data_IF_281424320700
#
_entry.id   IF_281424320700
#
_cell.length_a   1.000
_cell.length_b   1.000
_cell.length_c   1.000
_cell.angle_alpha   90.00
_cell.angle_beta   90.00
_cell.angle_gamma   90.00
#
_symmetry.space_group_name_H-M   'P 1'
#
loop_
_entity.id
_entity.type
_entity.pdbx_description
1 polymer ?
#
# COMPACT_ATOMS: atom_id res chain seq x y z
N UNK A 1 18.40 -18.69 -5.91
CA UNK A 1 17.31 -18.95 -5.17
C UNK A 1 16.71 -17.73 -3.85
N UNK A 2 15.74 -17.65 -3.17
CA UNK A 2 15.40 -16.70 -2.73
C UNK A 2 16.01 -17.23 -1.29
N UNK A 3 16.82 -16.09 -0.49
CA UNK A 3 17.41 -15.96 0.85
C UNK A 3 16.54 -15.33 1.67
N UNK A 4 15.88 -14.06 1.04
CA UNK A 4 15.45 -13.32 2.02
C UNK A 4 14.05 -11.94 1.48
N UNK A 5 13.25 -11.96 1.83
CA UNK A 5 12.49 -11.20 1.14
C UNK A 5 11.70 -9.32 1.52
N UNK A 6 11.91 -8.68 0.73
CA UNK A 6 11.18 -6.82 1.00
C UNK A 6 9.93 -6.99 0.23
N UNK A 7 8.98 -6.59 1.54
CA UNK A 7 7.53 -6.58 0.93
C UNK A 7 7.12 -4.81 0.95
N UNK A 8 6.58 -4.80 -0.16
CA UNK A 8 5.74 -3.73 -0.01
C UNK A 8 4.33 -3.61 0.82
N UNK A 9 3.76 -2.57 1.61
CA UNK A 9 2.90 -2.58 2.46
C UNK A 9 1.08 -2.22 1.65
N UNK A 10 1.67 -0.86 1.07
CA UNK A 10 0.22 -0.22 0.61
C UNK A 10 0.12 -0.32 -1.10
N UNK A 11 -1.14 -1.76 -0.91
CA UNK A 11 -1.51 -2.23 -2.03
C UNK A 11 -1.18 -3.76 -2.25
N UNK A 12 0.02 -3.90 -1.57
CA UNK A 12 0.53 -5.33 -1.40
C UNK A 12 -0.27 -6.15 -0.23
N UNK A 13 0.49 -6.09 0.77
CA UNK A 13 -0.38 -6.75 1.83
C UNK A 13 -1.59 -6.07 2.69
N UNK A 14 -2.14 -5.10 2.67
CA UNK A 14 -3.45 -4.45 2.77
C UNK A 14 -4.67 -4.70 2.10
N UNK A 15 -4.55 -4.92 0.31
CA UNK A 15 -5.09 -4.53 -0.21
C UNK A 15 -5.23 -5.67 -1.17
N UNK A 16 -4.14 -6.69 -1.23
CA UNK A 16 -3.92 -7.79 -1.82
C UNK A 16 -3.45 -7.86 -3.29
N UNK A 17 -2.75 -6.79 -3.78
CA UNK A 17 -2.47 -6.51 -5.39
C UNK A 17 -4.08 -5.22 -5.86
N UNK A 18 -4.86 -5.09 -4.90
CA UNK A 18 -5.71 -3.80 -5.74
C UNK A 18 -4.89 -2.57 -5.17
N UNK A 19 -4.75 -1.81 -6.30
CA UNK A 19 -4.21 -0.42 -5.89
C UNK A 19 -5.16 1.04 -4.73
N UNK A 20 -5.18 1.18 -3.98
CA UNK A 20 -5.44 2.04 -2.98
C UNK A 20 -6.46 3.15 -3.83
N UNK A 21 -6.35 3.55 -4.81
CA UNK A 21 -7.24 4.19 -5.81
C UNK A 21 -8.15 3.50 -5.96
N UNK A 22 -8.53 2.01 -6.97
CA UNK A 22 -9.47 1.67 -6.66
C UNK A 22 -10.15 0.85 -5.61
N UNK A 23 -9.52 0.29 -4.63
CA UNK A 23 -10.14 -0.30 -3.55
C UNK A 23 -10.90 0.88 -2.51
N UNK A 24 -10.44 2.28 -3.02
CA UNK A 24 -10.92 3.70 -2.42
C UNK A 24 -12.51 3.69 -3.60
N UNK A 25 -12.04 3.81 -4.54
CA UNK A 25 -13.18 3.86 -5.82
C UNK A 25 -14.42 2.96 -5.56
N UNK A 26 -14.11 1.50 -5.76
CA UNK A 26 -15.49 0.87 -5.12
C UNK A 26 -15.94 0.74 -3.79
N UNK A 27 -15.54 1.24 -2.78
CA UNK A 27 -16.21 1.43 -1.59
C UNK A 27 -17.03 2.84 -1.89
N UNK A 28 -16.52 3.81 -2.72
CA UNK A 28 -17.73 5.19 -2.92
C UNK A 28 -18.82 4.38 -3.79
N UNK A 29 -18.46 3.68 -4.74
CA UNK A 29 -19.38 2.96 -5.41
C UNK A 29 -20.65 2.34 -4.67
N UNK A 30 -19.75 1.59 -3.81
CA UNK A 30 -20.71 0.52 -3.21
C UNK A 30 -21.66 1.20 -2.07
N UNK A 31 -21.45 2.54 -1.93
CA UNK A 31 -22.05 3.26 -0.45
C UNK A 31 -22.62 4.37 -1.30
N UNK A 32 -23.12 4.39 -2.51
CA UNK A 32 -23.63 5.08 -3.89
C UNK A 32 -23.21 6.48 -3.68
N UNK A 33 -22.34 6.85 -3.47
CA UNK A 33 -21.68 8.46 -3.02
C UNK A 33 -21.70 9.34 -4.61
N UNK A 34 -23.03 10.15 -4.36
CA UNK A 34 -23.31 10.65 -5.47
C UNK A 34 -21.72 11.62 -6.45
N UNK A 35 -21.18 11.21 -6.93
CA UNK A 35 -19.87 11.93 -7.32
C UNK A 35 -19.16 10.63 -8.91
N UNK A 36 -18.81 11.31 -9.53
CA UNK A 36 -18.37 10.61 -10.47
C UNK A 36 -16.66 10.25 -10.31
N UNK A 37 -16.45 9.02 -11.06
CA UNK A 37 -14.85 8.94 -11.32
C UNK A 37 -13.90 9.67 -11.51
N UNK A 38 -14.30 10.81 -12.29
CA UNK A 38 -13.35 11.85 -12.37
C UNK A 38 -13.43 12.93 -11.51
N UNK A 39 -14.21 12.99 -10.91
CA UNK A 39 -14.33 13.76 -9.49
C UNK A 39 -13.58 13.35 -8.16
N UNK A 40 -14.05 12.07 -8.04
CA UNK A 40 -13.52 10.91 -6.95
C UNK A 40 -11.71 10.98 -7.18
N UNK A 41 -11.29 11.07 -8.71
CA UNK A 41 -9.83 10.96 -9.14
C UNK A 41 -9.47 12.39 -8.76
N UNK A 42 -9.70 12.95 -8.94
CA UNK A 42 -9.05 14.71 -8.70
C UNK A 42 -8.85 14.63 -7.18
N UNK A 43 -10.06 14.12 -6.18
CA UNK A 43 -10.04 14.46 -4.63
C UNK A 43 -9.14 13.19 -4.07
N UNK A 44 -8.82 12.19 -4.88
CA UNK A 44 -7.67 11.43 -4.29
C UNK A 44 -6.79 11.77 -4.27
N UNK A 45 -6.17 12.46 -5.73
CA UNK A 45 -4.61 13.07 -6.08
C UNK A 45 -4.68 13.98 -4.96
N UNK A 46 -5.83 14.89 -4.36
CA UNK A 46 -5.50 15.89 -3.89
C UNK A 46 -5.53 16.10 -2.08
N UNK A 47 -6.29 14.56 -1.82
CA UNK A 47 -5.97 13.82 -0.41
C UNK A 47 -4.61 13.57 -0.47
N UNK A 48 -4.21 12.48 -1.01
CA UNK A 48 -2.30 11.77 -1.35
C UNK A 48 -1.28 13.14 -1.12
N UNK A 49 -1.46 14.61 -2.27
CA UNK A 49 -0.55 15.55 -2.31
C UNK A 49 -0.62 16.30 -1.03
N UNK A 50 -1.98 16.46 0.04
CA UNK A 50 -2.17 17.18 0.87
C UNK A 50 -1.29 16.35 2.28
N UNK A 51 -1.74 14.98 2.34
CA UNK A 51 -1.12 14.07 3.39
C UNK A 51 0.69 14.15 3.24
N UNK A 52 0.78 13.95 2.03
CA UNK A 52 2.59 13.86 1.63
C UNK A 52 3.28 14.96 2.07
N UNK A 53 2.62 16.21 1.85
CA UNK A 53 3.20 17.86 1.73
C UNK A 53 3.05 18.45 3.83
N UNK A 54 1.91 17.57 4.24
CA UNK A 54 1.69 18.00 5.56
C UNK A 54 1.61 16.92 6.67
N UNK A 55 2.38 17.31 7.76
CA UNK A 55 2.25 16.39 8.93
C UNK A 55 0.72 16.07 9.61
N UNK A 56 -0.19 15.62 8.73
CA UNK A 56 -1.58 15.38 9.36
C UNK A 56 -1.63 14.25 10.06
N UNK A 57 -0.79 13.19 9.50
CA UNK A 57 -0.89 11.93 10.49
C UNK A 57 0.57 11.64 11.57
N UNK A 58 -0.15 11.54 12.37
CA UNK A 58 1.29 11.52 13.72
C UNK A 58 1.61 9.84 13.60
N UNK A 59 2.73 9.91 14.08
CA UNK A 59 3.47 8.58 14.13
C UNK A 59 2.56 7.71 15.02
N UNK A 60 1.56 7.81 15.95
CA UNK A 60 1.21 7.28 17.14
C UNK A 60 -0.46 7.23 16.48
N UNK A 61 -0.56 7.32 15.09
CA UNK A 61 -2.13 7.51 14.87
C UNK A 61 -2.16 5.71 14.07
N UNK A 62 -3.19 5.25 14.23
CA UNK A 62 -3.64 3.93 13.33
C UNK A 62 -3.80 4.00 12.09
N UNK A 63 -3.92 2.83 11.78
CA UNK A 63 -4.15 2.97 10.26
C UNK A 63 -5.50 3.54 9.75
N UNK A 64 -6.55 3.26 10.89
CA UNK A 64 -8.07 3.82 11.04
C UNK A 64 -8.12 5.10 11.04
N UNK A 65 -7.06 5.64 11.43
CA UNK A 65 -6.98 6.99 11.95
C UNK A 65 -6.40 7.73 10.28
N UNK A 66 -5.43 7.33 10.06
CA UNK A 66 -4.88 7.89 8.77
C UNK A 66 -6.20 7.38 7.47
N UNK A 67 -6.88 6.26 7.56
CA UNK A 67 -7.62 6.18 6.59
C UNK A 67 -8.89 7.47 6.85
N UNK A 68 -9.22 7.78 7.79
CA UNK A 68 -9.93 8.83 8.06
C UNK A 68 -9.73 9.92 7.90
N UNK A 69 -8.26 10.26 8.17
CA UNK A 69 -8.14 11.63 7.42
C UNK A 69 -7.88 11.58 5.73
N UNK A 70 -7.76 11.17 5.28
CA UNK A 70 -7.29 10.40 4.12
C UNK A 70 -8.98 10.77 3.36
N UNK A 71 -9.88 10.23 3.70
CA UNK A 71 -11.32 10.16 3.24
C UNK A 71 -11.66 11.46 3.96
N UNK A 72 -11.92 11.98 4.99
CA UNK A 72 -12.34 13.60 5.21
C UNK A 72 -11.50 14.80 4.41
N UNK A 73 -10.23 14.40 3.63
CA UNK A 73 -9.48 15.24 2.66
C UNK A 73 -10.33 15.33 1.14
N UNK A 74 -10.35 13.87 1.23
CA UNK A 74 -11.31 13.50 -0.38
C UNK A 74 -12.97 13.97 0.10
N UNK A 75 -13.58 14.12 1.10
CA UNK A 75 -14.82 14.67 0.98
C UNK A 75 -15.21 15.97 1.62
N UNK A 76 -14.06 16.29 2.22
CA UNK A 76 -14.19 17.89 1.95
C UNK A 76 -14.07 18.66 0.75
N UNK A 77 -13.16 18.28 -0.46
CA UNK A 77 -12.37 18.16 -1.52
C UNK A 77 -14.11 18.41 -2.27
N UNK A 78 -14.34 17.40 -2.37
CA UNK A 78 -15.60 16.95 -3.00
C UNK A 78 -16.89 17.68 -2.85
N UNK A 79 -16.84 18.26 -1.56
CA UNK A 79 -18.10 19.19 -1.06
C UNK A 79 -18.02 20.31 -1.47
N UNK A 80 -16.67 20.93 -2.28
CA UNK A 80 -16.36 22.27 -2.42
C UNK A 80 -16.28 22.08 -3.74
N UNK A 81 -16.77 21.43 -4.36
CA UNK A 81 -16.94 21.40 -5.94
C UNK A 81 -18.37 21.44 -6.53
N UNK A 82 -18.97 21.09 -5.58
CA UNK A 82 -20.68 20.83 -5.54
C UNK A 82 -21.27 22.73 -5.08
N UNK A 83 -21.61 22.93 -6.44
CA UNK A 83 -22.17 24.43 -6.10
C UNK A 83 -23.71 24.06 -5.58
N UNK A 84 -23.97 23.33 -5.27
CA UNK A 84 -25.59 22.90 -4.19
C UNK A 84 -25.76 22.88 -3.10
N UNK A 85 -24.42 22.70 -2.33
CA UNK A 85 -24.29 22.80 -1.23
C UNK A 85 -23.87 23.91 -0.14
N UNK A 86 -24.59 24.93 -0.22
CA UNK A 86 -24.39 25.72 1.40
C UNK A 86 -24.64 25.36 2.54
N UNK A 87 -23.14 25.67 3.58
CA UNK A 87 -23.48 25.01 4.45
C UNK A 87 -23.11 23.96 5.53
N UNK A 88 -23.53 22.64 5.04
CA UNK A 88 -22.68 21.38 5.35
C UNK A 88 -22.37 20.17 4.43
N UNK A 89 -21.44 20.10 3.67
CA UNK A 89 -21.11 18.76 2.74
C UNK A 89 -22.19 17.59 2.99
N UNK A 90 -23.19 17.43 2.44
CA UNK A 90 -23.64 15.82 2.83
C UNK A 90 -22.89 14.93 2.40
N UNK A 91 -22.00 14.80 1.83
CA UNK A 91 -20.58 14.11 1.78
C UNK A 91 -20.40 13.62 2.20
N UNK A 92 -19.79 14.63 3.69
CA UNK A 92 -19.96 14.15 5.14
C UNK A 92 -19.87 12.66 5.60
N UNK A 93 -21.71 12.72 5.69
CA UNK A 93 -22.00 11.42 6.33
C UNK A 93 -22.24 10.20 5.71
N UNK A 94 -21.11 10.12 4.55
CA UNK A 94 -20.28 8.84 4.04
C UNK A 94 -19.17 8.28 4.39
N UNK A 95 -18.31 9.57 5.61
CA UNK A 95 -17.57 8.96 6.10
C UNK A 95 -17.46 8.13 6.76
N UNK A 96 -18.46 7.15 7.74
CA UNK A 96 -18.57 6.30 8.84
C UNK A 96 -18.77 5.31 7.55
N UNK A 97 -19.60 5.42 7.05
CA UNK A 97 -19.64 3.68 5.97
C UNK A 97 -18.57 3.58 5.18
N UNK A 98 -17.91 4.78 4.84
CA UNK A 98 -17.09 4.58 3.88
C UNK A 98 -15.85 3.79 4.51
N UNK A 99 -15.54 4.77 6.00
CA UNK A 99 -14.30 4.31 6.74
C UNK A 99 -14.75 2.78 7.17
N UNK A 100 -15.94 2.52 7.60
CA UNK A 100 -16.10 0.67 8.08
C UNK A 100 -15.66 0.15 6.98
N UNK A 101 -16.27 0.57 6.17
CA UNK A 101 -16.09 -0.49 4.78
C UNK A 101 -14.85 -1.39 4.60
N UNK A 102 -13.77 -0.02 4.32
CA UNK A 102 -12.47 -0.14 4.29
C UNK A 102 -11.93 -0.47 5.04
N UNK A 103 -11.95 -0.28 6.18
CA UNK A 103 -11.03 -0.80 7.06
C UNK A 103 -11.37 -2.15 7.51
N UNK A 104 -12.18 -2.81 7.44
CA UNK A 104 -13.01 -3.93 7.28
C UNK A 104 -12.45 -5.21 6.41
N UNK A 105 -12.60 -4.54 5.33
CA UNK A 105 -11.93 -5.27 4.41
C UNK A 105 -10.07 -5.12 4.70
N UNK A 106 -9.79 -4.07 4.70
CA UNK A 106 -8.29 -4.41 5.19
C UNK A 106 -7.67 -5.43 6.04
N UNK A 107 -8.48 -4.93 7.12
CA UNK A 107 -8.28 -6.66 8.13
C UNK A 107 -8.50 -7.93 7.80
N UNK A 108 -9.31 -8.15 6.71
CA UNK A 108 -9.15 -9.37 6.18
C UNK A 108 -8.09 -9.65 5.33
N UNK A 109 -8.03 -9.01 4.27
CA UNK A 109 -6.41 -9.04 3.64
C UNK A 109 -5.50 -9.03 4.26
N UNK A 110 -5.30 -8.00 5.15
CA UNK A 110 -4.50 -8.51 6.07
C UNK A 110 -3.98 -9.71 6.95
N UNK A 111 -5.32 -9.88 7.44
CA UNK A 111 -5.08 -11.94 7.88
C UNK A 111 -4.56 -12.40 7.14
N UNK A 112 -4.94 -12.51 6.27
CA UNK A 112 -4.86 -12.94 4.86
C UNK A 112 -2.94 -13.25 4.34
N UNK A 113 -2.48 -11.94 4.42
CA UNK A 113 -1.15 -11.90 3.92
C UNK A 113 -0.37 -12.24 5.50
N UNK A 114 -0.26 -11.77 6.60
CA UNK A 114 -0.03 -12.58 7.58
C UNK A 114 0.31 -14.14 7.92
N UNK A 115 -0.60 -15.13 7.23
CA UNK A 115 -0.51 -16.25 7.05
C UNK A 115 0.63 -16.77 6.45
N UNK A 116 0.55 -16.13 5.13
CA UNK A 116 1.62 -16.26 4.14
C UNK A 116 2.75 -15.64 4.67
N UNK A 117 2.88 -14.55 5.35
CA UNK A 117 4.11 -14.26 6.09
C UNK A 117 5.03 -15.25 7.13
N UNK A 118 3.89 -15.45 7.84
CA UNK A 118 3.99 -16.27 8.99
C UNK A 118 4.85 -17.88 8.26
N UNK A 119 3.98 -18.28 7.39
CA UNK A 119 4.71 -19.65 6.65
C UNK A 119 6.20 -19.30 5.75
N UNK A 120 6.38 -18.04 5.49
CA UNK A 120 8.22 -17.79 4.99
C UNK A 120 8.99 -17.51 6.14
N UNK A 121 8.04 -16.95 7.35
CA UNK A 121 8.93 -16.81 8.52
C UNK A 121 9.58 -18.04 9.41
N UNK A 122 8.40 -19.26 9.43
CA UNK A 122 8.68 -20.55 9.79
C UNK A 122 9.49 -21.16 8.69
N UNK A 123 9.64 -21.15 7.51
CA UNK A 123 10.59 -21.35 6.47
C UNK A 123 12.22 -20.92 6.97
N UNK A 124 12.09 -19.47 7.64
CA UNK A 124 13.19 -19.00 8.10
C UNK A 124 13.89 -17.88 7.38
N UNK A 125 13.11 -17.53 6.53
CA UNK A 125 13.42 -16.01 5.65
C UNK A 125 12.79 -14.98 6.34
N UNK A 126 14.33 -14.35 6.34
CA UNK A 126 13.94 -12.96 6.86
C UNK A 126 12.88 -11.58 5.99
N UNK A 127 12.68 -11.39 6.62
CA UNK A 127 11.50 -10.37 6.18
C UNK A 127 12.26 -8.82 6.29
N UNK A 128 12.04 -7.90 5.48
CA UNK A 128 12.36 -6.25 5.53
C UNK A 128 10.62 -5.65 4.59
N UNK A 129 10.23 -4.71 5.40
CA UNK A 129 9.45 -3.98 4.82
C UNK A 129 9.75 -2.56 4.18
N UNK A 130 9.52 -2.21 2.71
CA UNK A 130 10.16 -0.71 2.14
C UNK A 130 8.16 -0.51 1.92
N UNK A 131 8.21 0.62 2.00
CA UNK A 131 6.96 1.41 2.45
C UNK A 131 6.84 3.19 1.78
N UNK A 132 6.54 3.62 1.09
CA UNK A 132 5.85 4.61 0.99
C UNK A 132 4.92 4.80 2.02
N UNK A 133 4.75 5.56 3.24
CA UNK A 133 4.11 5.79 4.13
C UNK A 133 4.20 7.24 5.07
N UNK A 134 3.45 7.95 6.05
CA UNK A 134 3.18 8.51 6.64
C UNK A 134 4.43 8.58 7.79
N UNK A 135 4.91 8.00 8.39
CA UNK A 135 5.94 7.91 9.63
C UNK A 135 4.80 6.97 10.41
N UNK A 136 3.62 6.21 10.37
CA UNK A 136 3.24 5.50 11.21
C UNK A 136 3.32 4.39 11.37
N UNK A 137 3.83 3.56 10.30
CA UNK A 137 4.27 2.46 9.79
C UNK A 137 4.22 1.11 11.07
N UNK A 138 4.78 1.45 12.32
CA UNK A 138 5.10 0.32 12.95
C UNK A 138 4.10 0.20 13.81
N UNK A 139 3.02 1.61 14.27
CA UNK A 139 1.52 1.51 14.90
C UNK A 139 0.49 0.66 14.07
N UNK A 140 0.49 0.90 12.68
CA UNK A 140 0.02 0.15 11.53
C UNK A 140 -0.20 -1.30 11.77
N UNK A 141 1.40 -1.84 11.61
CA UNK A 141 1.86 -3.22 11.21
C UNK A 141 1.19 -3.82 12.80
N UNK A 142 1.30 -3.17 13.90
CA UNK A 142 0.62 -3.50 15.24
C UNK A 142 -0.53 -3.59 15.49
N UNK A 143 -1.36 -2.55 14.95
CA UNK A 143 -3.19 -2.81 14.65
C UNK A 143 -3.26 -4.11 14.13
N UNK A 144 -2.50 -4.47 13.08
CA UNK A 144 -2.75 -5.78 12.01
C UNK A 144 -2.07 -7.17 12.08
N UNK A 145 -1.57 -6.97 13.74
CA UNK A 145 -0.58 -8.11 14.21
C UNK A 145 0.61 -8.67 13.93
N UNK A 146 1.63 -7.44 12.53
CA UNK A 146 2.65 -7.59 12.21
C UNK A 146 3.68 -7.64 12.76
N UNK A 147 3.71 -8.09 14.43
CA UNK A 147 4.73 -7.53 14.94
C UNK A 147 5.57 -8.78 14.68
N UNK A 148 7.05 -8.00 15.06
CA UNK A 148 8.11 -9.29 15.03
C UNK A 148 8.21 -10.02 13.74
N UNK A 149 7.57 -9.63 12.77
CA UNK A 149 7.49 -10.49 11.12
C UNK A 149 8.51 -10.39 10.56
N UNK A 150 9.05 -8.44 10.48
CA UNK A 150 9.97 -7.58 9.82
C UNK A 150 11.31 -7.48 10.80
N UNK A 151 12.51 -7.74 10.18
CA UNK A 151 13.37 -7.73 10.56
C UNK A 151 13.86 -6.19 10.78
N UNK A 152 13.80 -5.27 9.96
CA UNK A 152 13.50 -3.65 10.05
C UNK A 152 12.36 -2.85 9.14
N UNK A 153 12.07 -1.95 9.23
CA UNK A 153 10.52 -1.11 8.47
C UNK A 153 11.88 0.14 7.84
N UNK A 154 11.51 0.17 6.75
CA UNK A 154 12.31 1.20 5.81
C UNK A 154 10.67 1.89 5.17
N UNK A 155 10.82 2.96 6.15
CA UNK A 155 9.03 4.07 5.57
C UNK A 155 10.20 5.44 5.10
N UNK A 156 9.13 5.89 3.78
CA UNK A 156 9.74 6.88 3.23
C UNK A 156 9.68 8.22 4.00
N UNK A 157 9.26 8.21 4.71
CA UNK A 157 8.63 9.65 5.89
C UNK A 157 9.86 9.22 6.87
N UNK A 158 10.09 9.04 7.10
CA UNK A 158 11.29 8.45 7.97
C UNK A 158 12.58 8.16 7.29
N UNK A 159 12.99 7.91 6.16
CA UNK A 159 14.23 8.13 5.79
C UNK A 159 14.33 9.28 4.72
N UNK A 160 12.92 9.69 4.28
CA UNK A 160 13.04 10.80 3.43
C UNK A 160 14.06 10.41 2.14
N UNK A 161 13.74 9.60 2.08
CA UNK A 161 14.08 8.36 0.10
C UNK A 161 12.38 7.95 0.09
N UNK A 162 11.95 8.31 -1.31
CA UNK A 162 10.35 7.59 -1.66
C UNK A 162 10.37 6.57 -2.99
N UNK A 163 10.17 6.01 -3.04
CA UNK A 163 9.96 4.88 -4.35
C UNK A 163 9.36 6.06 -5.47
N UNK A 164 9.74 5.86 -6.77
CA UNK A 164 10.25 5.07 -6.79
C UNK A 164 11.87 4.93 -7.00
N UNK A 165 12.51 5.96 -6.42
CA UNK A 165 13.78 6.21 -6.14
C UNK A 165 14.58 4.72 -5.62
N UNK A 166 15.21 3.84 -6.35
CA UNK A 166 15.76 2.73 -6.53
C UNK A 166 16.51 2.55 -4.60
N UNK A 167 16.97 3.94 -4.13
CA UNK A 167 17.42 3.76 -3.04
C UNK A 167 17.10 3.22 -1.77
N UNK A 168 15.93 3.49 -1.47
CA UNK A 168 15.05 3.17 -0.71
C UNK A 168 14.80 1.77 -0.53
N UNK A 169 15.24 0.78 -1.82
CA UNK A 169 14.98 -1.05 -1.62
C UNK A 169 16.97 -1.19 -1.13
N UNK A 170 17.86 -0.43 -1.38
CA UNK A 170 19.02 -0.23 -1.01
C UNK A 170 18.98 -0.93 0.69
N UNK A 171 18.49 0.32 1.24
CA UNK A 171 18.47 0.63 2.25
C UNK A 171 17.89 -1.16 3.17
N UNK A 172 16.37 -1.52 2.14
CA UNK A 172 15.91 -2.59 2.79
C UNK A 172 16.70 -4.13 2.28
N UNK A 173 17.68 -4.09 1.27
CA UNK A 173 18.61 -5.21 1.15
C UNK A 173 19.93 -5.16 2.47
N UNK A 174 20.38 -3.66 2.71
CA UNK A 174 21.09 -3.39 3.74
C UNK A 174 20.65 -4.17 4.83
N UNK A 175 19.54 -3.82 5.32
CA UNK A 175 18.65 -3.78 6.23
C UNK A 175 19.04 -5.81 6.76
N UNK A 176 18.61 -6.34 5.41
CA UNK A 176 18.57 -8.16 4.96
C UNK A 176 19.80 -8.77 5.55
N UNK A 177 21.55 -7.95 5.22
CA UNK A 177 22.13 -8.46 5.42
C UNK A 177 22.91 -9.52 3.90
N UNK A 178 21.95 -9.47 2.86
CA UNK A 178 22.02 -10.48 1.64
C UNK A 178 22.80 -9.43 0.59
N UNK A 179 23.41 -10.56 -0.16
CA UNK A 179 23.45 -10.08 -1.63
C UNK A 179 21.79 -9.43 -2.38
N UNK A 180 22.24 -8.43 -3.43
CA UNK A 180 20.60 -8.35 -3.99
C UNK A 180 20.07 -9.59 -4.47
N UNK A 181 20.83 -10.49 -5.22
CA UNK A 181 20.41 -11.55 -6.16
C UNK A 181 19.84 -12.70 -5.25
N UNK A 182 19.58 -12.32 -4.02
CA UNK A 182 19.36 -13.62 -3.17
C UNK A 182 18.31 -12.81 -2.71
N UNK A 183 17.91 -11.67 -2.87
CA UNK A 183 16.46 -10.95 -2.10
C UNK A 183 15.52 -11.27 -3.67
N UNK A 184 14.38 -11.25 -2.88
CA UNK A 184 13.01 -10.87 -3.51
C UNK A 184 12.38 -9.92 -3.16
N UNK A 185 12.19 -8.69 -4.15
CA UNK A 185 11.26 -8.12 -3.80
C UNK A 185 9.87 -7.97 -3.88
N UNK A 186 8.70 -8.21 -3.25
CA UNK A 186 7.43 -8.38 -3.68
C UNK A 186 6.39 -6.68 -3.68
N UNK A 187 5.76 -6.71 -4.66
CA UNK A 187 5.04 -5.46 -4.48
C UNK A 187 4.07 -5.49 -5.66
N UNK A 188 2.59 -4.58 -5.67
CA UNK A 188 1.34 -4.30 -6.41
C UNK A 188 2.03 -3.26 -7.79
N UNK A 189 2.96 -2.25 -7.53
CA UNK A 189 3.57 -1.79 -8.66
C UNK A 189 4.31 -1.41 -9.36
N UNK A 190 4.15 -1.52 -10.56
CA UNK A 190 5.24 -1.91 -11.36
C UNK A 190 6.22 -0.66 -11.42
N UNK A 191 5.67 0.67 -11.46
CA UNK A 191 6.29 1.37 -11.39
C UNK A 191 7.52 1.78 -9.99
N UNK A 192 6.73 1.35 -8.82
CA UNK A 192 6.82 2.46 -7.47
C UNK A 192 7.90 1.12 -6.84
N UNK A 193 7.42 -0.18 -7.34
CA UNK A 193 7.89 -1.67 -6.98
C UNK A 193 9.26 -2.22 -7.79
N UNK A 194 8.71 -2.63 -9.30
CA UNK A 194 9.20 -3.50 -9.79
C UNK A 194 10.46 -2.95 -10.87
N UNK A 195 9.94 -2.44 -11.14
CA UNK A 195 10.88 -1.41 -12.20
C UNK A 195 12.18 -0.79 -11.43
N UNK A 196 12.24 -0.35 -10.37
CA UNK A 196 13.23 0.55 -9.49
C UNK A 196 14.20 -0.67 -8.96
N UNK A 197 13.96 -1.52 -8.89
CA UNK A 197 14.42 -3.08 -7.93
C UNK A 197 15.59 -3.28 -8.73
N UNK A 198 14.81 -3.87 -10.34
CA UNK A 198 15.64 -4.30 -11.11
C UNK A 198 17.40 -3.48 -11.31
N UNK A 199 17.13 -2.19 -10.77
CA UNK A 199 18.88 -1.29 -10.42
C UNK A 199 19.48 -2.05 -9.94
N UNK A 200 18.70 -2.49 -8.50
CA UNK A 200 19.44 -2.63 -7.64
C UNK A 200 19.83 -4.20 -7.63
N UNK A 201 19.74 -5.00 -8.70
CA UNK A 201 19.91 -6.40 -8.46
C UNK A 201 19.04 -7.51 -8.19
N UNK A 202 18.31 -7.57 -7.42
CA UNK A 202 17.15 -7.92 -6.47
C UNK A 202 16.19 -8.44 -7.56
N UNK A 203 15.74 -10.01 -7.46
CA UNK A 203 14.98 -10.54 -8.20
C UNK A 203 13.31 -10.33 -7.63
N UNK A 204 12.79 -10.11 -8.60
CA UNK A 204 11.31 -9.02 -8.63
C UNK A 204 9.79 -10.27 -8.65
N UNK A 205 8.80 -10.21 -8.04
CA UNK A 205 7.38 -10.76 -8.08
C UNK A 205 6.42 -9.28 -7.80
N UNK A 206 5.74 -9.70 -8.69
CA UNK A 206 4.52 -8.45 -8.70
C UNK A 206 3.39 -9.25 -9.39
N UNK A 207 3.40 -8.83 -7.30
CA UNK A 207 1.32 -8.70 -7.09
C UNK A 207 0.30 -8.21 -8.18
N UNK A 208 -0.07 -8.89 -9.12
CA UNK A 208 -0.82 -8.23 -10.11
C UNK A 208 -2.04 -8.06 -9.68
N UNK A 209 -3.35 -7.02 -9.81
CA UNK A 209 -4.21 -6.40 -9.40
C UNK A 209 -4.81 -5.68 -9.76
N UNK A 210 -6.23 -5.07 -9.70
CA UNK A 210 -6.40 -4.33 -10.11
C UNK A 210 -5.78 -2.60 -10.09
N UNK A 211 -5.08 -2.18 -10.99
CA UNK A 211 -4.28 -0.81 -11.25
C UNK A 211 -5.22 0.59 -11.34
N UNK A 212 -4.78 1.57 -11.03
CA UNK A 212 -5.01 2.64 -10.94
C UNK A 212 -5.23 3.26 -12.58
N UNK A 213 -4.30 2.78 -13.62
CA UNK A 213 -3.82 2.75 -14.99
C UNK A 213 -4.38 1.57 -15.90
N UNK A 214 -4.80 1.09 -16.87
CA UNK A 214 -5.08 0.18 -17.59
C UNK A 214 -3.75 0.10 -17.44
N UNK A 215 -3.24 -1.65 -17.19
CA UNK A 215 -1.56 -1.87 -17.48
C UNK A 215 -1.12 -1.89 -19.09
N UNK A 216 -0.45 -0.76 -19.51
CA UNK A 216 0.55 -0.95 -20.23
C UNK A 216 1.15 -2.44 -20.54
N UNK A 217 1.56 -3.05 -21.88
CA UNK A 217 2.12 -4.24 -21.40
C UNK A 217 3.25 -4.63 -20.30
N UNK A 218 2.72 -5.03 -19.50
CA UNK A 218 3.61 -5.55 -18.79
C UNK A 218 4.51 -7.07 -18.64
N UNK A 219 4.69 -7.47 -20.29
CA UNK A 219 5.02 -8.60 -20.64
C UNK A 219 6.69 -8.45 -20.39
N UNK A 220 7.08 -9.11 -19.40
CA UNK A 220 9.03 -9.55 -18.65
C UNK A 220 9.33 -8.20 -18.08
N UNK A 221 8.25 -7.58 -17.49
CA UNK A 221 8.64 -6.31 -16.75
C UNK A 221 9.16 -6.74 -15.06
N UNK A 222 8.38 -8.30 -14.59
CA UNK A 222 8.94 -8.65 -13.47
C UNK A 222 9.92 -10.10 -13.78
N UNK A 223 10.31 -10.62 -12.97
CA UNK A 223 10.81 -12.29 -12.97
C UNK A 223 9.89 -12.94 -12.94
N UNK A 224 8.72 -13.11 -11.74
CA UNK A 224 7.52 -13.35 -11.35
C UNK A 224 6.08 -12.55 -11.56
N UNK A 225 5.01 -13.20 -11.95
CA UNK A 225 3.84 -12.30 -11.78
C UNK A 225 2.59 -13.50 -10.81
N UNK A 226 2.54 -12.61 -9.97
CA UNK A 226 1.21 -13.51 -9.02
C UNK A 226 -0.17 -13.01 -9.13
N UNK A 227 -0.88 -13.53 -8.76
CA UNK A 227 -2.20 -12.67 -8.39
C UNK A 227 -2.89 -12.55 -6.55
N UNK A 228 -2.14 -13.73 -5.99
CA UNK A 228 -2.00 -13.70 -4.81
C UNK A 228 -0.89 -14.38 -4.02
N UNK A 229 -0.73 -13.49 -2.73
CA UNK A 229 0.57 -14.16 -2.29
C UNK A 229 0.65 -15.13 -1.62
N UNK A 230 -0.33 -15.96 -1.27
CA UNK A 230 -0.49 -17.81 -1.22
C UNK A 230 0.61 -18.09 -2.15
N UNK A 231 0.99 -17.34 -3.65
CA UNK A 231 1.35 -18.06 -4.65
C UNK A 231 2.79 -18.72 -4.05
N UNK A 232 3.12 -17.30 -3.67
CA UNK A 232 4.45 -17.39 -2.96
C UNK A 232 5.27 -18.56 -2.35
N UNK A 233 3.97 -19.40 -1.44
CA UNK A 233 4.20 -20.70 -1.07
C UNK A 233 4.50 -21.94 -1.91
N UNK A 234 4.14 -21.59 -2.91
CA UNK A 234 4.25 -22.51 -4.15
C UNK A 234 5.76 -22.49 -4.27
N UNK A 235 5.87 -24.51 -4.43
CA UNK A 235 7.21 -24.51 -5.07
C UNK A 235 7.64 -24.06 -6.59
N UNK A 236 8.98 -23.53 -6.62
CA UNK A 236 9.37 -23.62 -8.35
C UNK A 236 9.15 -24.50 -8.70
#
# INVERSE_FOLDING_TARGET
MTAGYIFDYGGTLDTGGQHWGMALWHAYERHHVPVTEAQFREAYVHAERTLGRNPIIRPSDTFRQTLEAKLRLQLAYLGNLSPLTSHHSPLISYLSPLLDDLYERTKTVTAQSRKVLQTLKDRGLPMVLVSNFYGNMPVVLREFGFDGFFLAVVESAVVGISKPDSRIFRLGVEALGLEPEKVTVVGDSLEKDIIPVREVGCQTVWLSGEGWSPASCSQGAADRVIRSLDELLEKE
#
